data_IF_985401146189
#
_entry.id   IF_985401146189
#
_cell.length_a   1.000
_cell.length_b   1.000
_cell.length_c   1.000
_cell.angle_alpha   90.00
_cell.angle_beta   90.00
_cell.angle_gamma   90.00
#
_symmetry.space_group_name_H-M   'P 1'
#
loop_
_entity.id
_entity.type
_entity.pdbx_description
1 polymer ?
#
# COMPACT_ATOMS: atom_id res chain seq x y z
N UNK A 1 -14.15 -0.39 21.45
CA UNK A 1 -15.50 0.24 21.04
C UNK A 1 -15.57 1.78 20.93
N UNK A 2 -14.56 2.46 21.90
CA UNK A 2 -14.24 3.70 22.06
C UNK A 2 -14.03 4.14 20.42
N UNK A 3 -13.27 3.50 20.20
CA UNK A 3 -12.51 4.20 18.67
C UNK A 3 -13.55 3.42 17.34
N UNK A 4 -14.35 2.79 17.32
CA UNK A 4 -15.21 2.28 16.66
C UNK A 4 -16.49 3.30 16.17
N UNK A 5 -16.62 3.58 17.74
CA UNK A 5 -17.82 5.26 17.61
C UNK A 5 -17.19 6.47 17.15
N UNK A 6 -15.69 6.43 17.69
CA UNK A 6 -15.02 7.43 16.61
C UNK A 6 -14.68 7.66 15.03
N UNK A 7 -14.75 6.50 14.59
CA UNK A 7 -14.56 6.35 12.92
C UNK A 7 -15.79 6.63 12.17
N UNK A 8 -17.02 6.15 13.08
CA UNK A 8 -18.12 6.14 13.04
C UNK A 8 -18.63 7.69 12.30
N UNK A 9 -18.53 8.30 13.87
CA UNK A 9 -18.88 9.94 13.88
C UNK A 9 -18.18 10.41 13.02
N UNK A 10 -16.69 10.36 12.45
CA UNK A 10 -15.43 10.72 11.63
C UNK A 10 -16.34 10.84 9.88
N UNK A 11 -17.25 9.71 9.32
CA UNK A 11 -17.54 9.37 8.24
C UNK A 11 -19.02 9.99 8.41
N UNK A 12 -19.61 10.48 9.30
CA UNK A 12 -20.72 11.04 9.56
C UNK A 12 -21.12 12.53 9.70
N UNK A 13 -20.01 13.05 9.96
CA UNK A 13 -19.86 14.21 10.08
C UNK A 13 -19.04 14.69 9.01
N UNK A 14 -18.54 13.90 7.67
CA UNK A 14 -17.79 14.01 6.71
C UNK A 14 -19.00 14.28 5.93
N UNK A 15 -20.18 13.37 5.82
CA UNK A 15 -20.74 12.97 5.02
C UNK A 15 -22.27 14.44 5.43
N UNK A 16 -21.94 14.88 6.35
CA UNK A 16 -22.46 16.29 6.43
C UNK A 16 -21.70 17.51 6.02
N UNK A 17 -20.96 17.70 6.36
CA UNK A 17 -20.05 18.50 5.89
C UNK A 17 -20.05 18.49 4.30
N UNK A 18 -19.87 17.25 3.30
CA UNK A 18 -20.19 17.43 2.48
C UNK A 18 -21.76 16.99 1.65
N UNK A 19 -22.65 16.95 2.54
CA UNK A 19 -23.90 17.71 2.28
C UNK A 19 -24.39 19.49 2.40
N UNK A 20 -23.12 19.73 3.38
CA UNK A 20 -23.61 21.18 4.04
C UNK A 20 -22.68 21.90 2.45
N UNK A 21 -21.50 21.34 2.04
CA UNK A 21 -21.00 22.19 0.42
C UNK A 21 -21.44 21.74 -0.80
N UNK A 22 -22.30 20.91 -1.10
CA UNK A 22 -23.08 20.16 -2.15
C UNK A 22 -24.52 21.37 -2.11
N UNK A 23 -25.21 21.49 -0.29
CA UNK A 23 -26.13 23.03 -0.46
C UNK A 23 -25.19 24.50 -1.17
N UNK A 24 -24.46 24.30 -0.65
CA UNK A 24 -23.22 25.61 -1.10
C UNK A 24 -23.18 25.67 -2.40
N UNK A 25 -23.07 24.22 -3.31
CA UNK A 25 -22.37 24.07 -4.75
C UNK A 25 -23.64 24.56 -5.11
N UNK A 26 -25.24 24.28 -5.37
CA UNK A 26 -25.90 24.74 -5.81
C UNK A 26 -26.26 26.42 -6.00
N UNK A 27 -26.06 26.92 -5.12
CA UNK A 27 -25.64 28.58 -5.07
C UNK A 27 -24.76 28.70 -5.80
N UNK A 28 -24.84 28.69 -6.93
CA UNK A 28 -24.27 29.10 -8.21
C UNK A 28 -24.50 30.68 -7.92
N UNK A 29 -23.51 31.73 -7.21
CA UNK A 29 -23.68 33.10 -7.43
C UNK A 29 -23.63 33.28 -9.02
N UNK A 30 -25.14 33.40 -9.88
CA UNK A 30 -24.73 34.06 -10.96
C UNK A 30 -24.83 35.84 -10.84
N UNK A 31 -23.44 36.30 -11.06
CA UNK A 31 -23.41 37.65 -11.38
C UNK A 31 -23.61 37.83 -12.79
N UNK A 32 -24.86 37.95 -12.67
CA UNK A 32 -25.47 38.86 -13.90
C UNK A 32 -26.44 38.99 -13.65
N UNK A 33 -26.92 40.66 -13.84
CA UNK A 33 -28.36 41.15 -13.77
C UNK A 33 -29.20 40.44 -14.18
N UNK A 34 -30.20 40.23 -13.81
CA UNK A 34 -32.10 40.15 -14.15
C UNK A 34 -32.96 40.54 -13.21
N UNK A 35 -33.99 41.31 -13.07
CA UNK A 35 -34.81 41.67 -12.49
C UNK A 35 -35.78 40.98 -11.35
N UNK A 36 -36.44 41.10 -10.43
CA UNK A 36 -37.12 40.50 -9.57
C UNK A 36 -38.70 39.85 -10.01
N UNK A 37 -38.61 38.99 -9.89
CA UNK A 37 -39.36 37.95 -8.97
C UNK A 37 -39.11 36.56 -8.86
N UNK A 38 -38.59 36.30 -8.54
CA UNK A 38 -38.41 34.62 -7.45
C UNK A 38 -38.56 34.11 -6.29
N UNK A 39 -39.76 33.46 -6.02
CA UNK A 39 -40.21 33.61 -4.99
C UNK A 39 -39.45 32.59 -4.06
N UNK A 40 -39.70 33.04 -2.15
CA UNK A 40 -39.70 32.15 -1.36
C UNK A 40 -39.16 30.61 -0.98
N UNK A 41 -37.86 30.83 0.01
CA UNK A 41 -37.30 29.57 0.48
C UNK A 41 -36.22 29.54 0.60
N UNK A 42 -36.04 30.67 1.11
CA UNK A 42 -33.92 30.88 2.20
C UNK A 42 -34.20 31.95 2.79
N UNK A 43 -35.40 32.03 4.18
CA UNK A 43 -35.14 32.74 5.31
C UNK A 43 -33.88 31.60 6.06
N UNK A 44 -33.24 31.46 6.10
CA UNK A 44 -31.96 30.46 7.00
C UNK A 44 -31.55 31.73 7.53
N UNK A 45 -31.63 32.16 9.02
CA UNK A 45 -30.90 32.82 9.42
C UNK A 45 -29.41 32.99 9.85
N UNK A 46 -28.97 34.28 8.84
CA UNK A 46 -27.22 34.13 8.96
C UNK A 46 -26.87 34.02 10.70
N UNK A 47 -26.55 32.93 10.38
CA UNK A 47 -25.82 32.95 11.41
C UNK A 47 -24.22 33.11 11.43
N UNK A 48 -23.90 34.59 11.82
CA UNK A 48 -22.79 35.31 12.24
C UNK A 48 -21.96 34.56 13.48
N UNK A 49 -21.12 33.19 13.01
CA UNK A 49 -20.67 32.68 14.00
C UNK A 49 -18.77 33.53 13.60
N UNK A 50 -18.38 33.74 15.14
CA UNK A 50 -17.16 34.81 15.24
C UNK A 50 -16.07 33.88 14.59
N UNK A 51 -15.47 34.98 14.10
CA UNK A 51 -14.23 34.35 13.19
C UNK A 51 -13.38 33.60 13.83
N UNK A 52 -13.10 32.06 13.46
CA UNK A 52 -12.53 31.11 14.33
C UNK A 52 -11.18 31.13 13.29
N UNK A 53 -9.68 30.56 14.81
CA UNK A 53 -8.08 31.37 15.13
C UNK A 53 -8.37 30.39 13.34
N UNK A 54 -7.33 30.91 12.38
CA UNK A 54 -6.13 29.78 11.66
C UNK A 54 -6.17 28.54 11.81
N UNK A 55 -5.58 28.25 12.95
CA UNK A 55 -5.44 26.99 13.55
C UNK A 55 -6.49 26.29 14.32
N UNK A 56 -7.90 27.03 14.52
CA UNK A 56 -8.81 26.31 14.43
C UNK A 56 -9.18 26.00 13.07
N UNK A 57 -9.39 26.68 12.20
CA UNK A 57 -9.40 26.16 10.95
C UNK A 57 -8.68 25.32 10.54
N UNK A 58 -7.64 25.15 10.56
CA UNK A 58 -6.23 24.15 9.81
C UNK A 58 -6.45 23.10 10.82
N UNK A 59 -7.15 22.42 11.93
CA UNK A 59 -7.39 20.95 12.39
C UNK A 59 -8.60 21.20 11.86
N UNK A 60 -10.03 21.54 12.06
CA UNK A 60 -11.15 21.11 11.17
C UNK A 60 -10.64 21.22 9.34
N UNK A 61 -9.66 21.58 8.80
CA UNK A 61 -9.76 21.10 7.63
C UNK A 61 -8.80 19.98 7.49
N UNK A 62 -8.25 19.68 8.54
CA UNK A 62 -7.45 18.40 8.67
C UNK A 62 -8.02 17.13 8.90
N UNK A 63 -8.75 17.58 9.43
CA UNK A 63 -9.76 16.59 10.42
C UNK A 63 -10.81 16.13 9.44
N UNK A 64 -11.48 17.20 7.91
CA UNK A 64 -12.25 17.24 6.93
C UNK A 64 -11.35 16.48 5.56
N UNK A 65 -10.11 16.15 5.91
CA UNK A 65 -9.57 15.53 4.50
C UNK A 65 -8.58 14.41 5.45
N UNK A 66 -8.60 14.00 6.95
CA UNK A 66 -8.10 13.04 7.11
C UNK A 66 -8.21 11.54 6.26
N UNK A 67 -6.80 10.82 6.02
CA UNK A 67 -7.49 9.61 5.98
C UNK A 67 -6.11 8.79 6.29
N UNK A 68 -6.44 7.61 7.57
CA UNK A 68 -5.60 7.15 8.24
C UNK A 68 -4.25 6.68 7.29
N UNK A 69 -3.28 6.55 7.97
CA UNK A 69 -2.38 5.66 7.49
C UNK A 69 -1.34 6.36 6.52
N UNK A 70 -2.23 7.79 5.40
CA UNK A 70 -1.73 8.26 4.22
C UNK A 70 -0.02 8.64 4.30
N UNK A 71 0.04 8.91 4.91
CA UNK A 71 1.79 9.34 5.12
C UNK A 71 2.83 8.54 5.89
N UNK A 72 2.11 6.89 5.72
CA UNK A 72 3.05 6.12 6.82
C UNK A 72 3.43 5.22 5.64
N UNK A 73 5.11 5.32 5.74
CA UNK A 73 6.09 4.77 5.17
C UNK A 73 6.29 3.17 5.43
N UNK A 74 5.55 2.94 6.57
CA UNK A 74 6.31 1.17 6.36
C UNK A 74 4.63 0.19 6.52
N UNK A 75 5.32 -0.75 5.99
CA UNK A 75 4.66 -2.17 6.00
C UNK A 75 4.70 -2.54 7.33
N UNK A 76 3.27 -2.68 8.29
CA UNK A 76 3.38 -2.82 9.62
C UNK A 76 2.87 -4.38 9.39
N UNK A 77 3.51 -5.26 10.42
CA UNK A 77 3.11 -6.41 10.42
C UNK A 77 1.63 -7.10 11.21
N UNK A 78 1.00 -7.55 10.20
CA UNK A 78 -0.66 -7.38 10.49
C UNK A 78 -0.65 -8.42 12.20
N UNK A 79 0.17 -8.97 12.55
CA UNK A 79 -0.03 -9.64 13.84
C UNK A 79 0.53 -8.66 15.30
N UNK A 80 1.13 -7.34 14.75
CA UNK A 80 1.63 -6.44 16.09
C UNK A 80 0.25 -6.05 16.40
N UNK A 81 0.06 -6.17 18.09
CA UNK A 81 -1.03 -5.43 18.65
C UNK A 81 -0.28 -4.30 19.77
N UNK A 82 -1.28 -3.09 20.10
CA UNK A 82 -2.06 -2.73 19.06
C UNK A 82 -1.62 -2.17 17.88
N UNK A 83 -2.32 -2.50 16.08
CA UNK A 83 -2.09 -1.82 15.37
C UNK A 83 -2.09 0.00 15.36
N UNK A 84 -1.24 0.35 14.43
CA UNK A 84 -0.84 1.86 14.46
C UNK A 84 -2.08 2.37 13.45
N UNK A 85 -2.56 1.57 12.58
CA UNK A 85 -3.90 2.52 11.68
C UNK A 85 -5.06 1.04 11.55
N UNK A 86 -6.11 1.61 11.27
CA UNK A 86 -7.03 0.07 10.63
C UNK A 86 -6.53 -0.39 9.86
N UNK A 87 -6.61 -1.80 9.57
CA UNK A 87 -5.57 -2.66 8.80
C UNK A 87 -5.99 -2.74 7.76
N UNK A 88 -4.92 -2.69 6.81
CA UNK A 88 -5.32 -3.04 5.27
C UNK A 88 -4.31 -3.91 5.03
N UNK A 89 -5.00 -5.02 4.01
CA UNK A 89 -4.25 -5.74 3.48
C UNK A 89 -3.10 -5.31 2.61
N UNK A 90 -2.09 -5.79 3.57
CA UNK A 90 -0.96 -5.95 2.68
C UNK A 90 -0.68 -6.14 0.98
N UNK A 91 -0.08 -5.09 0.82
CA UNK A 91 0.21 -5.10 -0.65
C UNK A 91 -0.47 -5.16 -1.95
N UNK A 92 -2.02 -4.44 -1.05
CA UNK A 92 -3.21 -4.02 -2.09
C UNK A 92 -3.50 -2.22 -1.27
N UNK A 93 -3.18 -1.61 -2.62
CA UNK A 93 -3.01 -0.20 -2.39
C UNK A 93 -4.28 0.31 -3.05
N UNK A 94 -5.36 -0.17 -3.72
CA UNK A 94 -6.47 0.06 -3.86
C UNK A 94 -7.68 0.97 -3.27
N UNK A 95 -7.70 0.23 -2.25
CA UNK A 95 -8.68 1.05 -1.04
C UNK A 95 -8.15 2.56 -0.57
N UNK A 96 -6.71 2.11 -0.33
CA UNK A 96 -6.09 3.51 0.16
C UNK A 96 -6.06 4.42 -1.08
N UNK A 97 -5.87 4.37 -2.51
CA UNK A 97 -6.12 5.36 -3.53
C UNK A 97 -7.46 5.24 -3.39
N UNK A 98 -8.01 4.52 -3.40
CA UNK A 98 -9.80 5.06 -3.22
C UNK A 98 -10.03 6.35 -2.13
N UNK A 99 -9.56 6.10 -1.21
CA UNK A 99 -9.57 7.08 0.44
C UNK A 99 -8.72 8.50 0.05
N UNK A 100 -8.08 8.44 -0.83
CA UNK A 100 -6.90 9.40 -1.46
C UNK A 100 -7.63 10.35 -2.51
N UNK A 101 -8.42 9.76 -3.29
CA UNK A 101 -8.87 10.15 -4.25
C UNK A 101 -10.26 11.05 -3.99
N UNK A 102 -10.87 10.14 -3.14
CA UNK A 102 -12.45 11.14 -1.97
C UNK A 102 -11.58 12.02 -1.09
N UNK A 103 -10.41 12.19 -0.38
CA UNK A 103 -10.22 13.31 0.43
C UNK A 103 -9.53 14.24 -0.50
N UNK A 104 -8.80 14.19 -1.63
CA UNK A 104 -8.78 15.37 -2.81
C UNK A 104 -9.62 15.80 -3.42
N UNK A 105 -10.72 15.28 -3.81
CA UNK A 105 -11.87 16.03 -3.87
C UNK A 105 -12.41 17.07 -3.19
N UNK A 106 -12.09 16.20 -2.00
CA UNK A 106 -12.91 17.50 -0.35
C UNK A 106 -12.07 18.65 -0.57
N UNK A 107 -10.94 18.33 -0.32
CA UNK A 107 -9.26 19.28 -0.93
C UNK A 107 -9.47 20.08 -1.64
N UNK A 108 -9.88 19.80 -3.01
CA UNK A 108 -10.32 20.68 -4.20
C UNK A 108 -11.48 21.51 -3.51
N UNK A 109 -12.43 21.18 -2.75
CA UNK A 109 -13.31 21.90 -2.65
C UNK A 109 -13.26 23.30 -1.45
N UNK A 110 -12.19 22.91 -0.56
CA UNK A 110 -11.64 23.58 0.26
C UNK A 110 -11.43 24.92 -0.27
N UNK A 111 -10.10 24.89 -1.19
CA UNK A 111 -9.22 25.60 -1.88
C UNK A 111 -9.80 26.70 -2.61
N UNK A 112 -11.18 26.57 -2.42
CA UNK A 112 -12.22 27.15 -4.00
C UNK A 112 -13.37 28.11 -2.78
N UNK A 113 -13.31 27.86 -1.43
CA UNK A 113 -14.18 28.07 -0.91
C UNK A 113 -14.04 29.95 -0.32
N UNK A 114 -13.24 30.85 -0.20
CA UNK A 114 -12.37 31.73 0.35
C UNK A 114 -10.61 32.08 0.16
N UNK A 115 -10.25 33.57 0.13
CA UNK A 115 -8.77 33.46 0.33
C UNK A 115 -8.08 32.76 0.98
N UNK A 116 -8.86 33.21 2.40
CA UNK A 116 -8.31 32.86 3.32
C UNK A 116 -7.97 30.70 3.60
N UNK A 117 -9.01 30.07 3.51
CA UNK A 117 -9.16 28.61 3.14
C UNK A 117 -8.52 28.32 2.42
N UNK A 118 -8.41 28.91 1.14
CA UNK A 118 -7.35 28.52 0.14
C UNK A 118 -5.82 28.42 0.66
N UNK A 119 -5.68 29.77 1.01
CA UNK A 119 -4.01 29.64 1.89
C UNK A 119 -3.99 28.53 2.88
N UNK A 120 -4.66 28.36 3.40
CA UNK A 120 -4.92 27.17 4.78
C UNK A 120 -4.63 25.81 4.15
N UNK A 121 -6.04 25.55 2.55
CA UNK A 121 -6.24 24.27 2.45
C UNK A 121 -4.74 24.09 1.64
N UNK A 122 -4.45 24.81 0.74
CA UNK A 122 -3.10 24.41 -0.54
C UNK A 122 -2.21 23.17 -0.11
N UNK A 123 -1.58 23.84 0.88
CA UNK A 123 -0.66 22.54 1.70
C UNK A 123 -1.29 21.43 1.59
N UNK A 124 -2.46 21.18 2.14
CA UNK A 124 -3.38 19.74 2.40
C UNK A 124 -3.35 19.09 0.96
N UNK A 125 -4.12 20.05 0.16
CA UNK A 125 -4.04 19.58 -1.43
C UNK A 125 -3.20 19.30 -2.05
N UNK A 126 -1.97 19.78 -1.57
CA UNK A 126 -0.62 19.24 -2.57
C UNK A 126 0.09 18.13 -1.45
N UNK A 127 -0.48 17.92 -0.02
CA UNK A 127 0.67 17.08 0.79
C UNK A 127 0.27 15.23 -0.19
N UNK A 128 -0.68 14.82 -0.24
CA UNK A 128 -0.65 13.75 -1.03
C UNK A 128 -1.38 13.94 -2.48
N UNK A 129 -0.69 13.24 -3.30
CA UNK A 129 -1.68 13.81 -4.75
C UNK A 129 -1.89 12.10 -5.98
N UNK A 130 -2.46 12.07 -6.16
CA UNK A 130 -3.10 11.04 -6.81
C UNK A 130 -3.01 11.32 -8.45
N UNK A 131 -2.91 10.36 -9.21
CA UNK A 131 -2.68 11.00 -10.48
C UNK A 131 -2.78 9.74 -11.22
N UNK A 132 -4.22 9.82 -12.30
CA UNK A 132 -4.86 8.33 -13.00
C UNK A 132 -4.68 8.75 -14.14
N UNK A 133 -4.40 9.82 -15.20
CA UNK A 133 -4.24 9.84 -16.44
C UNK A 133 -3.19 10.96 -16.57
N UNK A 134 -2.31 10.47 -17.75
CA UNK A 134 -1.03 11.20 -18.34
C UNK A 134 -1.75 12.68 -18.63
N UNK A 135 -2.69 13.28 -18.72
CA UNK A 135 -2.65 15.14 -18.77
C UNK A 135 -3.22 15.84 -17.44
N UNK A 136 -3.19 14.83 -16.85
CA UNK A 136 -3.23 15.40 -15.26
C UNK A 136 -1.75 15.17 -14.58
N UNK A 137 -1.50 14.46 -14.94
CA UNK A 137 0.48 14.06 -15.15
C UNK A 137 1.11 15.54 -15.71
N UNK A 138 0.85 15.56 -16.87
CA UNK A 138 1.73 17.11 -17.30
C UNK A 138 0.69 18.06 -17.15
N UNK A 139 -0.06 18.78 -16.77
CA UNK A 139 -0.86 19.82 -15.66
C UNK A 139 -0.08 19.70 -14.58
N UNK A 140 0.06 18.79 -13.58
CA UNK A 140 0.85 18.88 -12.92
C UNK A 140 2.22 19.35 -12.90
N UNK A 141 3.05 18.70 -13.58
CA UNK A 141 4.33 19.23 -14.28
C UNK A 141 4.69 20.77 -14.16
N UNK A 142 3.71 20.80 -15.33
CA UNK A 142 3.52 22.63 -15.64
C UNK A 142 3.29 23.38 -14.43
N UNK A 143 2.28 23.12 -13.55
CA UNK A 143 2.27 23.69 -12.58
C UNK A 143 3.38 23.73 -11.44
N UNK A 144 3.71 22.74 -10.82
CA UNK A 144 5.12 22.40 -10.02
C UNK A 144 6.24 23.39 -10.71
N UNK A 145 6.61 22.96 -12.02
CA UNK A 145 7.72 23.79 -12.37
C UNK A 145 7.49 25.79 -12.46
N UNK A 146 6.48 25.73 -12.53
CA UNK A 146 6.15 27.41 -13.03
C UNK A 146 6.01 28.21 -11.67
N UNK A 147 5.33 27.10 -10.40
CA UNK A 147 5.57 27.13 -9.14
C UNK A 147 7.22 27.73 -8.89
N UNK A 148 8.06 26.72 -8.86
CA UNK A 148 9.27 26.53 -8.56
C UNK A 148 9.82 27.70 -9.42
N UNK A 149 9.74 28.23 -10.16
CA UNK A 149 10.27 29.48 -10.97
C UNK A 149 9.90 30.75 -10.50
N UNK A 150 8.53 30.95 -9.76
CA UNK A 150 8.26 31.95 -9.26
C UNK A 150 8.75 32.10 -7.85
N UNK A 151 8.76 31.35 -7.02
CA UNK A 151 10.13 31.50 -5.74
C UNK A 151 11.32 31.72 -6.44
N UNK A 152 11.95 30.96 -7.00
CA UNK A 152 13.21 31.69 -7.38
C UNK A 152 13.66 33.08 -7.92
N UNK A 153 12.01 33.25 -8.90
CA UNK A 153 12.63 34.49 -9.17
C UNK A 153 11.95 35.76 -7.91
N UNK A 154 12.14 35.00 -6.83
CA UNK A 154 11.42 35.97 -5.66
C UNK A 154 10.09 36.66 -5.26
N UNK A 155 9.16 35.45 -6.07
CA UNK A 155 7.73 35.35 -4.99
C UNK A 155 7.79 35.23 -3.84
N UNK A 156 6.87 35.57 -3.39
CA UNK A 156 6.47 35.54 -1.66
C UNK A 156 6.00 34.27 -2.19
N UNK A 157 5.39 33.61 -2.53
CA UNK A 157 4.59 31.77 -2.96
C UNK A 157 5.58 31.02 -2.58
N UNK A 158 5.52 29.77 -1.95
CA UNK A 158 6.17 28.38 -1.70
C UNK A 158 5.60 27.83 -3.04
N UNK A 159 6.65 27.34 -2.84
CA UNK A 159 6.99 26.04 -4.06
C UNK A 159 6.70 24.73 -3.74
N UNK A 160 4.64 25.21 -4.80
CA UNK A 160 3.98 24.29 -4.96
C UNK A 160 4.15 22.54 -4.30
N UNK A 161 5.84 22.31 -5.01
CA UNK A 161 6.18 20.66 -4.73
C UNK A 161 6.62 20.33 -3.75
N UNK A 162 7.33 21.60 -3.09
CA UNK A 162 7.78 21.64 -0.92
C UNK A 162 6.59 20.60 -0.42
N UNK A 163 5.02 20.68 -0.49
CA UNK A 163 4.12 20.57 -0.03
C UNK A 163 4.40 18.70 -0.06
N UNK A 164 4.09 18.32 -1.16
CA UNK A 164 4.26 16.96 -1.97
C UNK A 164 5.11 16.14 -1.02
N UNK A 165 4.24 15.31 -0.12
CA UNK A 165 5.04 13.82 0.82
C UNK A 165 4.79 12.90 0.19
N UNK A 166 3.35 12.47 -0.65
CA UNK A 166 3.05 11.06 -1.34
C UNK A 166 2.53 11.75 -2.75
N UNK A 167 3.10 10.59 -3.85
CA UNK A 167 2.87 10.63 -5.04
C UNK A 167 2.50 9.32 -5.34
N UNK A 168 1.16 9.03 -5.81
CA UNK A 168 0.59 8.22 -6.34
C UNK A 168 0.58 8.62 -7.62
N UNK A 169 1.42 7.25 -8.68
CA UNK A 169 0.79 7.62 -10.33
C UNK A 169 0.65 6.27 -10.85
N UNK A 170 -0.79 6.19 -11.14
CA UNK A 170 -1.54 4.80 -11.69
C UNK A 170 -2.04 5.27 -13.21
N UNK A 171 -0.89 5.62 -13.80
CA UNK A 171 -1.18 6.02 -15.24
C UNK A 171 -2.02 5.14 -16.12
N UNK A 172 -2.89 5.28 -16.62
CA UNK A 172 -3.54 3.85 -17.30
C UNK A 172 -3.54 4.05 -19.06
N UNK A 173 -3.91 5.11 -19.42
CA UNK A 173 -4.19 5.85 -20.44
C UNK A 173 -2.76 6.48 -21.68
N UNK A 174 -1.79 5.71 -20.63
CA UNK A 174 -0.25 6.48 -21.66
C UNK A 174 0.16 5.35 -23.01
N UNK A 175 -0.52 5.73 -24.07
CA UNK A 175 -0.27 5.26 -25.23
C UNK A 175 0.70 5.57 -26.02
N UNK A 176 1.50 6.89 -25.38
CA UNK A 176 2.56 7.26 -26.62
C UNK A 176 3.42 6.37 -27.26
N UNK A 177 4.60 7.69 -27.82
CA UNK A 177 4.92 6.58 -28.56
C UNK A 177 6.28 6.45 -27.57
N UNK A 178 7.81 5.52 -27.63
CA UNK A 178 8.70 4.93 -27.42
C UNK A 178 9.37 6.40 -27.03
N UNK A 179 9.57 7.33 -27.61
CA UNK A 179 10.35 8.54 -27.68
C UNK A 179 9.74 9.64 -26.96
N UNK A 180 8.63 9.41 -26.71
CA UNK A 180 7.34 10.88 -25.79
C UNK A 180 8.13 10.57 -24.38
N UNK A 181 8.23 11.61 -24.34
CA UNK A 181 9.17 12.75 -23.25
C UNK A 181 8.07 11.94 -22.11
N UNK A 182 8.46 11.16 -20.93
CA UNK A 182 8.25 11.01 -19.31
C UNK A 182 8.31 11.96 -18.65
N UNK A 183 7.24 13.14 -18.52
CA UNK A 183 7.19 14.08 -17.92
C UNK A 183 7.60 14.15 -15.96
N UNK A 184 7.63 12.74 -15.94
CA UNK A 184 7.81 12.16 -14.14
C UNK A 184 9.42 12.48 -13.80
N UNK A 185 10.30 12.40 -14.56
CA UNK A 185 11.37 12.86 -13.91
C UNK A 185 11.64 14.68 -13.82
N UNK A 186 10.95 15.73 -14.64
CA UNK A 186 10.57 16.81 -14.35
C UNK A 186 10.25 17.16 -13.40
N UNK A 187 8.74 16.72 -12.64
CA UNK A 187 8.28 16.20 -11.27
C UNK A 187 8.71 16.04 -10.15
N UNK A 188 9.76 15.09 -10.72
CA UNK A 188 10.59 14.75 -9.20
C UNK A 188 11.33 15.48 -8.94
N UNK A 189 12.10 16.20 -10.11
CA UNK A 189 13.18 17.53 -9.58
C UNK A 189 11.90 18.17 -8.69
N UNK A 190 10.84 18.96 -8.53
CA UNK A 190 10.14 19.52 -7.97
C UNK A 190 9.99 19.33 -6.55
N UNK A 191 10.21 18.01 -6.40
CA UNK A 191 9.41 17.34 -4.54
C UNK A 191 10.98 16.98 -3.65
N UNK A 192 11.42 17.65 -2.96
CA UNK A 192 12.75 17.32 -2.51
C UNK A 192 12.17 16.69 -1.61
N UNK A 193 10.45 16.72 -0.59
CA UNK A 193 10.38 16.15 0.27
C UNK A 193 9.23 15.27 0.25
N UNK A 194 9.40 14.42 -0.96
CA UNK A 194 8.10 13.51 -1.07
C UNK A 194 9.18 12.22 -0.26
N UNK A 195 7.98 11.45 0.65
CA UNK A 195 9.01 10.72 1.15
C UNK A 195 7.58 9.18 0.79
N UNK A 196 6.79 9.21 -0.02
CA UNK A 196 5.76 8.37 -0.55
C UNK A 196 6.22 8.42 -2.00
N UNK A 197 6.10 6.98 -2.90
CA UNK A 197 6.04 7.20 -3.65
C UNK A 197 5.52 5.80 -4.51
N UNK A 198 4.21 5.71 -5.08
CA UNK A 198 4.08 4.71 -5.80
C UNK A 198 3.29 4.71 -7.07
N UNK A 199 4.32 4.09 -8.19
CA UNK A 199 3.84 3.93 -9.38
C UNK A 199 2.96 2.59 -10.09
N UNK A 200 2.22 2.63 -10.28
CA UNK A 200 1.75 1.77 -11.27
C UNK A 200 1.69 2.09 -12.74
N UNK A 201 2.67 1.42 -13.61
CA UNK A 201 2.69 2.02 -15.03
C UNK A 201 3.00 0.31 -15.97
N UNK A 202 2.26 0.63 -16.86
CA UNK A 202 2.18 -0.38 -17.99
C UNK A 202 3.94 -0.21 -18.63
N UNK A 203 4.13 0.65 -18.34
CA UNK A 203 5.89 0.92 -19.20
C UNK A 203 7.09 0.85 -18.31
N UNK A 204 7.83 -0.02 -18.22
CA UNK A 204 9.26 -0.33 -17.33
C UNK A 204 10.02 0.92 -17.84
N UNK A 205 10.21 0.82 -18.97
CA UNK A 205 11.16 1.58 -19.41
C UNK A 205 11.33 3.07 -19.15
N UNK A 206 10.38 3.46 -18.68
CA UNK A 206 10.42 5.03 -18.27
C UNK A 206 10.83 5.24 -16.46
N UNK A 207 11.47 3.99 -16.30
CA UNK A 207 11.00 4.20 -14.29
C UNK A 207 12.82 4.51 -14.54
N UNK A 208 14.06 4.06 -15.17
CA UNK A 208 15.75 4.41 -14.96
C UNK A 208 16.16 6.01 -14.74
N UNK A 209 15.00 6.89 -16.04
CA UNK A 209 15.39 8.40 -15.94
C UNK A 209 14.79 8.79 -14.69
N UNK A 210 13.20 8.25 -13.89
CA UNK A 210 12.91 8.46 -13.02
C UNK A 210 13.41 8.47 -11.48
N UNK A 211 13.91 7.17 -11.51
CA UNK A 211 14.90 6.96 -10.04
C UNK A 211 16.25 7.63 -10.23
N UNK A 212 16.86 8.08 -11.51
CA UNK A 212 18.10 9.07 -11.52
C UNK A 212 17.78 10.50 -10.46
N UNK A 213 16.17 10.75 -11.38
CA UNK A 213 15.75 12.27 -10.39
C UNK A 213 15.64 12.00 -9.25
N UNK A 214 14.66 10.61 -8.48
CA UNK A 214 14.71 10.65 -7.36
C UNK A 214 15.76 10.68 -6.65
N UNK A 215 16.86 9.79 -6.80
CA UNK A 215 18.02 9.89 -5.90
C UNK A 215 19.02 11.32 -6.08
N UNK A 216 18.63 11.59 -7.07
CA UNK A 216 18.93 13.07 -7.11
C UNK A 216 18.31 14.07 -5.75
N UNK A 217 16.92 14.54 -6.35
CA UNK A 217 16.26 15.59 -5.30
C UNK A 217 15.70 14.84 -4.40
N UNK A 218 15.42 13.64 -4.17
CA UNK A 218 14.09 13.23 -3.00
C UNK A 218 14.98 11.79 -2.53
N UNK A 219 16.41 11.53 -2.36
CA UNK A 219 17.14 10.05 -2.39
C UNK A 219 17.13 10.63 -0.54
N UNK A 220 17.41 11.26 -0.36
CA UNK A 220 16.76 11.78 1.13
C UNK A 220 16.06 11.40 1.57
N UNK A 221 14.82 11.78 1.56
CA UNK A 221 13.41 12.36 1.94
C UNK A 221 12.42 10.83 1.81
N UNK A 222 13.11 10.00 0.53
CA UNK A 222 11.63 9.13 0.33
C UNK A 222 12.21 8.06 1.13
N UNK A 223 11.04 7.20 1.73
CA UNK A 223 10.76 5.93 3.15
C UNK A 223 9.85 4.97 2.04
N UNK A 224 9.44 5.11 1.59
CA UNK A 224 8.46 4.37 0.74
C UNK A 224 8.61 4.30 -1.08
N UNK A 225 9.26 3.41 -1.54
CA UNK A 225 8.96 3.25 -2.81
C UNK A 225 8.09 1.68 -3.52
N UNK A 226 6.76 2.00 -4.32
CA UNK A 226 6.81 1.01 -4.73
C UNK A 226 6.40 1.24 -6.51
N UNK A 227 7.23 0.21 -7.21
CA UNK A 227 7.07 0.10 -8.25
C UNK A 227 6.63 -1.35 -9.18
N UNK A 228 5.68 -1.66 -9.80
CA UNK A 228 5.10 -2.71 -10.67
C UNK A 228 5.61 -3.12 -11.71
N UNK A 229 6.66 -2.43 -12.22
CA UNK A 229 7.75 -2.82 -13.22
C UNK A 229 9.01 -2.64 -12.97
N UNK A 230 9.67 -3.45 -12.86
CA UNK A 230 11.50 -3.28 -12.80
C UNK A 230 11.90 -3.49 -14.42
N UNK A 231 12.83 -2.60 -14.78
CA UNK A 231 13.47 -3.02 -15.86
C UNK A 231 15.04 -3.71 -15.65
N UNK A 232 15.97 -4.65 -16.69
CA UNK A 232 16.88 -4.63 -16.18
C UNK A 232 17.89 -3.66 -16.95
N UNK A 233 17.60 -2.21 -17.47
CA UNK A 233 18.11 -1.12 -17.43
C UNK A 233 18.54 -0.42 -16.30
N UNK A 234 18.48 -1.00 -14.65
CA UNK A 234 18.71 -0.42 -13.67
C UNK A 234 20.27 -1.60 -13.36
N UNK A 235 20.15 -2.35 -13.91
CA UNK A 235 21.70 -3.64 -13.77
C UNK A 235 22.81 -3.05 -14.16
N UNK A 236 22.61 -2.23 -14.88
CA UNK A 236 24.12 -1.02 -15.40
C UNK A 236 24.57 -0.20 -14.90
N UNK A 237 23.87 0.56 -14.06
CA UNK A 237 24.14 1.46 -13.02
C UNK A 237 23.65 1.17 -11.82
N UNK A 238 24.44 0.43 -11.14
CA UNK A 238 24.56 -0.13 -9.59
C UNK A 238 24.17 1.41 -8.39
N UNK A 239 24.05 2.21 -8.76
CA UNK A 239 24.00 3.69 -8.18
C UNK A 239 22.23 3.98 -7.71
N UNK A 240 21.45 3.88 -8.73
CA UNK A 240 20.93 4.24 -8.29
C UNK A 240 19.93 3.86 -7.20
N UNK A 241 19.62 3.23 -6.40
CA UNK A 241 19.14 2.70 -5.09
C UNK A 241 20.40 3.13 -4.02
N UNK A 242 21.47 3.65 -4.04
CA UNK A 242 22.71 3.49 -3.24
C UNK A 242 22.44 5.24 -2.68
N UNK A 243 21.36 6.22 -3.27
CA UNK A 243 21.08 7.62 -3.33
C UNK A 243 19.78 7.45 -1.93
N UNK A 244 19.30 6.54 -2.09
CA UNK A 244 17.48 6.33 -1.39
C UNK A 244 17.85 5.79 -0.08
N UNK A 245 18.38 6.73 1.05
CA UNK A 245 19.45 6.37 2.18
C UNK A 245 18.36 6.17 3.15
N UNK A 246 17.33 6.87 3.07
CA UNK A 246 16.25 6.60 4.42
C UNK A 246 14.66 5.94 3.34
N UNK A 247 15.37 5.07 2.55
CA UNK A 247 14.44 4.03 2.14
C UNK A 247 13.88 3.14 3.69
N UNK A 248 13.03 2.48 4.09
CA UNK A 248 12.46 1.43 4.55
C UNK A 248 11.49 0.39 4.21
N UNK A 249 10.67 0.78 3.04
CA UNK A 249 10.16 -0.36 2.36
C UNK A 249 10.49 0.41 0.85
N UNK A 250 10.78 -0.81 0.26
CA UNK A 250 11.06 -1.33 -1.17
C UNK A 250 9.39 -2.04 -1.60
N UNK A 251 9.11 -1.92 -2.78
CA UNK A 251 8.04 -2.69 -2.51
C UNK A 251 7.85 -2.85 -4.54
N UNK A 252 8.54 -3.99 -5.00
CA UNK A 252 8.54 -4.26 -6.71
C UNK A 252 7.50 -5.21 -7.01
N UNK A 253 6.54 -4.90 -7.94
CA UNK A 253 6.24 -6.01 -8.80
C UNK A 253 6.25 -7.11 -9.34
N UNK A 254 5.30 -8.18 -9.84
CA UNK A 254 5.59 -9.28 -10.78
C UNK A 254 6.57 -9.28 -11.67
N UNK A 255 7.55 -9.12 -12.66
CA UNK A 255 7.85 -9.16 -13.88
C UNK A 255 7.44 -9.71 -14.67
N UNK A 256 6.32 -9.34 -15.43
CA UNK A 256 5.63 -10.19 -16.65
C UNK A 256 6.32 -10.78 -17.57
N UNK A 257 7.36 -10.07 -18.18
CA UNK A 257 8.04 -10.54 -19.38
C UNK A 257 9.35 -11.11 -19.00
N UNK A 258 9.26 -12.46 -19.35
CA UNK A 258 10.73 -13.60 -19.48
C UNK A 258 11.68 -12.74 -20.15
N UNK A 259 12.14 -11.79 -21.04
CA UNK A 259 13.00 -10.74 -21.59
C UNK A 259 13.65 -9.60 -20.24
N UNK A 260 12.95 -9.42 -19.53
CA UNK A 260 13.41 -7.96 -18.50
C UNK A 260 14.28 -9.31 -16.91
N UNK A 261 15.71 -9.05 -17.03
CA UNK A 261 16.73 -9.61 -16.33
C UNK A 261 16.09 -8.31 -15.09
N UNK A 262 15.59 -8.99 -14.08
CA UNK A 262 15.41 -8.42 -12.69
C UNK A 262 16.53 -8.12 -12.43
N UNK A 263 16.47 -7.11 -11.10
CA UNK A 263 17.48 -6.37 -10.26
C UNK A 263 18.07 -8.00 -9.45
N UNK A 264 19.24 -8.07 -9.45
CA UNK A 264 19.60 -9.61 -8.50
C UNK A 264 19.43 -8.81 -6.74
N UNK A 265 18.55 -9.67 -6.49
CA UNK A 265 18.24 -9.18 -4.43
C UNK A 265 19.38 -8.38 -4.03
N UNK A 266 21.04 -9.31 -4.33
CA UNK A 266 21.87 -9.34 -3.79
C UNK A 266 22.58 -7.89 -4.18
N UNK A 267 22.34 -7.57 -5.50
CA UNK A 267 22.95 -6.09 -5.93
C UNK A 267 22.50 -5.10 -5.69
N UNK A 268 21.20 -5.08 -5.05
CA UNK A 268 20.40 -3.93 -4.19
C UNK A 268 21.41 -3.59 -2.92
N UNK A 269 22.06 -2.05 -3.48
CA UNK A 269 22.18 -1.75 -2.41
C UNK A 269 20.99 -0.79 -1.40
N UNK A 270 20.42 -1.32 -0.15
CA UNK A 270 19.18 -0.51 0.47
C UNK A 270 20.14 0.01 1.32
N UNK A 271 18.99 1.33 2.03
CA UNK A 271 19.15 1.75 3.43
C UNK A 271 19.59 0.95 4.52
N UNK A 272 20.24 1.17 5.37
CA UNK A 272 20.69 0.60 6.64
C UNK A 272 19.08 -0.11 7.15
N UNK A 273 18.63 1.29 6.80
CA UNK A 273 16.93 1.18 7.45
C UNK A 273 15.96 1.00 6.89
N UNK A 274 16.03 -0.17 5.85
CA UNK A 274 15.26 -0.72 5.11
C UNK A 274 14.72 -2.21 6.03
N UNK A 275 13.39 -2.47 6.41
CA UNK A 275 12.77 -3.01 7.49
C UNK A 275 12.01 -4.28 6.37
N UNK A 276 11.29 -3.59 5.23
CA UNK A 276 10.56 -3.85 4.06
C UNK A 276 10.73 -4.33 2.72
N UNK A 277 10.96 -5.38 2.15
CA UNK A 277 11.82 -5.52 0.86
C UNK A 277 10.89 -6.71 0.00
N UNK A 278 10.48 -6.07 -1.74
CA UNK A 278 10.14 -7.36 -2.55
C UNK A 278 11.78 -8.06 -2.66
N UNK A 279 11.27 -9.61 -2.68
CA UNK A 279 12.47 -10.19 -3.37
C UNK A 279 11.94 -11.20 -4.43
N UNK A 280 12.21 -10.28 -5.66
CA UNK A 280 11.62 -11.15 -6.62
C UNK A 280 12.46 -12.52 -7.31
N UNK A 281 11.47 -13.13 -7.75
CA UNK A 281 11.99 -14.75 -7.54
C UNK A 281 11.43 -14.94 -8.99
N UNK A 282 12.94 -14.56 -9.97
CA UNK A 282 13.22 -14.55 -11.23
C UNK A 282 14.71 -15.44 -11.57
N UNK A 283 14.24 -15.75 -12.71
CA UNK A 283 15.66 -16.22 -13.49
C UNK A 283 16.37 -15.12 -13.87
N UNK A 284 17.54 -14.71 -13.20
CA UNK A 284 18.56 -13.52 -12.60
C UNK A 284 19.57 -14.77 -13.63
N UNK A 285 19.92 -13.73 -15.07
CA UNK A 285 21.59 -14.69 -15.49
C UNK A 285 22.49 -14.79 -13.94
N UNK A 286 23.14 -16.05 -14.38
CA UNK A 286 24.18 -16.20 -13.02
C UNK A 286 25.44 -14.55 -13.35
N UNK A 287 25.11 -13.93 -12.19
CA UNK A 287 25.79 -12.76 -12.34
C UNK A 287 27.11 -13.58 -11.32
N UNK A 288 28.28 -13.17 -11.64
CA UNK A 288 29.26 -13.52 -11.06
C UNK A 288 29.45 -12.20 -9.60
N UNK A 289 29.37 -12.67 -8.17
CA UNK A 289 29.46 -11.36 -7.31
C UNK A 289 31.31 -11.50 -7.42
N UNK A 290 31.58 -10.79 -8.52
CA UNK A 290 33.33 -10.30 -8.81
C UNK A 290 33.13 -8.95 -7.93
N UNK A 291 33.59 -8.92 -6.84
CA UNK A 291 34.16 -7.14 -6.28
C UNK A 291 33.15 -6.40 -5.46
N UNK A 292 32.07 -7.34 -4.80
CA UNK A 292 30.98 -6.78 -3.34
C UNK A 292 31.82 -6.50 -2.34
N UNK A 293 32.33 -5.26 -2.26
CA UNK A 293 33.47 -5.37 -0.67
C UNK A 293 32.62 -6.03 0.45
N UNK A 294 33.20 -6.27 1.07
CA UNK A 294 32.79 -6.49 2.65
C UNK A 294 31.93 -5.52 3.53
N UNK A 295 32.15 -4.57 3.01
CA UNK A 295 31.56 -3.22 3.39
C UNK A 295 29.76 -3.29 3.54
N UNK A 296 29.34 -3.86 1.97
CA UNK A 296 28.10 -4.35 1.81
C UNK A 296 26.85 -5.07 3.05
N UNK A 297 27.93 -5.08 4.16
CA UNK A 297 27.00 -6.36 5.15
C UNK A 297 26.52 -5.85 6.02
N UNK A 298 25.98 -4.92 5.92
CA UNK A 298 25.00 -4.19 6.94
C UNK A 298 23.19 -3.81 6.57
N UNK A 299 22.50 -4.83 6.16
CA UNK A 299 21.12 -4.87 6.57
C UNK A 299 20.77 -4.72 8.04
N UNK A 300 21.28 -4.01 8.90
CA UNK A 300 20.71 -4.10 10.32
C UNK A 300 19.11 -4.43 10.73
N UNK A 301 18.60 -3.67 9.89
CA UNK A 301 16.40 -3.72 10.16
C UNK A 301 15.95 -4.77 9.32
N UNK A 302 16.48 -5.78 8.66
CA UNK A 302 16.03 -6.62 7.67
C UNK A 302 15.18 -7.66 8.37
N UNK A 303 13.70 -6.58 8.73
CA UNK A 303 12.11 -8.18 9.51
C UNK A 303 12.13 -8.61 8.60
N UNK A 304 11.62 -7.76 7.34
CA UNK A 304 9.82 -8.15 6.40
C UNK A 304 10.81 -8.43 5.27
N UNK A 305 10.18 -9.51 4.52
CA UNK A 305 10.27 -9.85 2.92
C UNK A 305 9.36 -10.21 2.56
N UNK A 306 9.18 -9.41 1.00
CA UNK A 306 7.59 -9.96 0.00
C UNK A 306 8.44 -10.97 -0.37
N UNK A 307 8.39 -12.17 -0.81
CA UNK A 307 9.08 -13.07 -1.70
C UNK A 307 7.90 -13.28 -3.24
N UNK A 308 8.48 -12.61 -4.01
CA UNK A 308 7.04 -12.80 -5.23
C UNK A 308 7.50 -13.81 -6.34
N UNK A 309 6.66 -15.22 -6.21
CA UNK A 309 7.26 -16.36 -7.25
C UNK A 309 5.89 -16.35 -8.11
N UNK A 310 6.93 -16.30 -9.17
CA UNK A 310 6.46 -15.97 -11.35
C UNK A 310 5.59 -17.39 -11.26
N UNK A 311 4.80 -17.80 -12.01
CA UNK A 311 3.66 -18.48 -12.42
C UNK A 311 4.67 -19.78 -12.89
N UNK A 312 5.93 -19.34 -13.79
CA UNK A 312 6.67 -20.54 -14.51
C UNK A 312 7.73 -21.07 -13.32
N UNK A 313 7.97 -20.42 -12.54
CA UNK A 313 9.26 -21.15 -11.52
C UNK A 313 8.68 -21.83 -10.21
N UNK A 314 9.03 -23.10 -10.10
CA UNK A 314 8.47 -24.08 -9.31
C UNK A 314 9.51 -23.93 -8.10
N UNK A 315 10.87 -23.01 -8.61
CA UNK A 315 11.70 -23.10 -7.35
C UNK A 315 12.25 -21.64 -7.39
N UNK A 316 12.67 -21.42 -5.87
CA UNK A 316 13.09 -20.33 -6.05
C UNK A 316 14.81 -19.86 -6.38
N UNK A 317 14.77 -19.10 -7.03
CA UNK A 317 16.28 -18.38 -8.12
C UNK A 317 17.34 -18.50 -7.27
N UNK A 318 18.64 -18.83 -7.47
CA UNK A 318 19.79 -18.84 -6.63
C UNK A 318 20.03 -17.54 -6.01
N UNK A 319 19.66 -16.44 -6.21
CA UNK A 319 19.62 -15.01 -5.96
C UNK A 319 19.14 -14.88 -4.73
N UNK A 320 18.02 -15.65 -4.85
CA UNK A 320 16.90 -15.37 -3.58
C UNK A 320 17.57 -16.04 -2.20
N UNK A 321 17.33 -17.26 -2.57
CA UNK A 321 18.01 -18.51 -1.56
C UNK A 321 19.46 -17.57 -1.22
N UNK A 322 20.32 -17.34 -2.22
CA UNK A 322 22.04 -16.34 -1.46
C UNK A 322 21.45 -15.53 -0.13
N UNK A 323 20.48 -14.70 -0.86
CA UNK A 323 20.17 -13.44 -0.01
C UNK A 323 19.35 -13.98 1.75
N UNK A 324 18.59 -15.08 1.51
CA UNK A 324 17.91 -15.83 2.50
C UNK A 324 19.17 -16.32 3.50
N UNK A 325 20.37 -17.08 2.41
CA UNK A 325 21.69 -17.60 3.17
C UNK A 325 22.01 -16.60 4.26
N UNK A 326 22.45 -15.60 3.54
CA UNK A 326 23.69 -14.78 4.43
C UNK A 326 22.27 -13.63 5.00
N UNK A 327 21.38 -13.23 4.75
CA UNK A 327 20.32 -12.31 5.46
C UNK A 327 18.96 -13.34 6.42
N UNK A 328 18.76 -14.26 5.95
CA UNK A 328 17.54 -14.94 6.43
C UNK A 328 17.87 -15.03 7.99
N UNK A 329 18.81 -14.96 8.68
CA UNK A 329 18.40 -15.02 10.50
C UNK A 329 18.02 -13.80 10.98
N UNK A 330 17.83 -12.71 10.44
CA UNK A 330 16.87 -11.84 11.20
C UNK A 330 15.85 -11.45 10.42
N UNK A 331 15.03 -12.28 9.59
CA UNK A 331 13.61 -12.19 9.16
C UNK A 331 13.02 -13.30 9.70
N UNK A 332 11.80 -11.91 10.71
CA UNK A 332 10.99 -11.99 11.23
C UNK A 332 9.65 -12.85 10.75
N UNK A 333 9.16 -12.02 9.38
CA UNK A 333 8.08 -11.97 8.73
C UNK A 333 8.44 -12.15 7.42
N UNK A 334 7.10 -13.32 6.67
CA UNK A 334 7.69 -13.25 5.47
C UNK A 334 6.16 -13.41 4.51
N UNK A 335 6.03 -12.60 3.84
CA UNK A 335 5.07 -12.47 2.77
C UNK A 335 5.46 -13.35 1.63
N UNK A 336 3.74 -14.55 1.03
CA UNK A 336 4.82 -15.25 0.00
C UNK A 336 3.43 -14.68 -0.96
N UNK A 337 3.96 -14.35 -1.97
CA UNK A 337 2.82 -13.93 -3.36
C UNK A 337 3.16 -14.65 -4.01
N UNK A 338 1.75 -15.95 -4.19
CA UNK A 338 1.75 -17.29 -4.71
C UNK A 338 0.58 -16.69 -6.06
N UNK A 339 1.38 -16.67 -6.98
CA UNK A 339 0.80 -16.63 -8.52
C UNK A 339 0.64 -18.38 -8.86
N UNK A 340 1.47 -18.83 -8.67
CA UNK A 340 0.99 -20.49 -9.06
C UNK A 340 1.60 -21.55 -7.34
N UNK A 341 1.32 -22.81 -7.57
CA UNK A 341 1.14 -23.46 -6.40
C UNK A 341 2.74 -24.79 -6.25
N UNK A 342 3.37 -24.74 -6.99
CA UNK A 342 4.72 -25.92 -7.10
C UNK A 342 5.49 -25.06 -5.96
N UNK A 343 5.40 -23.68 -6.02
CA UNK A 343 6.23 -22.22 -5.56
C UNK A 343 6.23 -22.95 -3.60
N UNK A 344 5.34 -23.29 -2.98
CA UNK A 344 5.10 -22.96 -1.53
C UNK A 344 5.80 -24.18 -1.07
N UNK A 345 6.11 -25.00 -1.21
CA UNK A 345 7.01 -26.26 -0.52
C UNK A 345 8.67 -25.74 -0.72
N UNK A 346 9.20 -25.26 -2.17
CA UNK A 346 10.16 -24.95 -2.47
C UNK A 346 10.84 -23.70 -1.29
N UNK A 347 9.58 -22.65 -1.48
CA UNK A 347 10.06 -20.96 -0.42
C UNK A 347 9.90 -21.69 0.96
N UNK A 348 9.09 -22.43 1.37
CA UNK A 348 9.19 -22.69 3.41
C UNK A 348 10.09 -23.75 3.23
N UNK A 349 10.76 -24.43 2.36
CA UNK A 349 11.94 -25.21 2.62
C UNK A 349 13.33 -24.60 2.72
N UNK A 350 13.09 -23.34 1.84
CA UNK A 350 14.44 -22.30 2.15
C UNK A 350 14.10 -21.98 3.05
N UNK A 351 12.88 -20.93 3.66
CA UNK A 351 12.74 -20.62 4.67
C UNK A 351 13.07 -21.53 5.94
N UNK A 352 12.95 -22.47 6.01
CA UNK A 352 12.75 -23.30 7.47
C UNK A 352 14.93 -23.83 7.21
N UNK A 353 15.31 -23.45 6.45
CA UNK A 353 16.81 -23.84 6.52
C UNK A 353 17.58 -22.60 6.44
N UNK A 354 17.26 -21.43 6.17
CA UNK A 354 17.92 -20.12 6.54
C UNK A 354 17.63 -18.94 7.69
N UNK A 355 15.86 -19.10 7.72
CA UNK A 355 15.35 -17.90 8.68
C UNK A 355 15.06 -18.67 9.76
N UNK A 356 15.81 -18.64 10.84
CA UNK A 356 15.71 -19.61 12.49
C UNK A 356 14.91 -18.78 13.35
N UNK A 357 14.70 -17.35 12.84
CA UNK A 357 13.89 -16.47 13.80
C UNK A 357 12.64 -15.85 13.34
N UNK A 358 12.23 -16.78 12.30
CA UNK A 358 10.81 -16.55 10.82
C UNK A 358 9.13 -16.87 11.97
N UNK A 359 8.69 -16.14 12.64
CA UNK A 359 7.46 -16.43 13.76
C UNK A 359 6.31 -16.00 12.68
N UNK A 360 6.20 -15.23 11.70
CA UNK A 360 5.07 -14.85 10.90
C UNK A 360 5.10 -15.21 9.49
N UNK A 361 4.01 -15.89 9.02
CA UNK A 361 4.15 -15.86 7.54
C UNK A 361 2.88 -15.71 6.81
N UNK A 362 2.35 -14.46 5.90
CA UNK A 362 1.44 -14.42 5.41
C UNK A 362 1.39 -14.82 3.88
N UNK A 363 0.83 -15.59 3.39
CA UNK A 363 0.52 -16.28 2.40
C UNK A 363 -0.98 -15.32 1.64
N UNK A 364 -0.50 -14.39 0.31
CA UNK A 364 -1.10 -13.47 -0.56
C UNK A 364 -1.51 -14.47 -1.93
N UNK A 365 -3.09 -14.45 -1.91
CA UNK A 365 -3.03 -15.36 -3.10
C UNK A 365 -3.83 -14.33 -4.21
N UNK A 366 -3.96 -14.07 -5.12
CA UNK A 366 -5.36 -13.88 -6.17
C UNK A 366 -6.83 -14.35 -6.00
N UNK A 367 -6.82 -15.50 -6.05
CA UNK A 367 -7.80 -16.70 -5.48
C UNK A 367 -7.53 -17.75 -4.47
N UNK A 368 -8.52 -18.27 -4.12
CA UNK A 368 -8.73 -19.42 -3.26
C UNK A 368 -8.39 -20.78 -4.24
N UNK A 369 -8.63 -20.52 -5.36
CA UNK A 369 -8.13 -21.65 -6.08
C UNK A 369 -6.74 -21.85 -6.65
N UNK A 370 -5.97 -21.08 -6.16
CA UNK A 370 -4.67 -20.74 -6.38
C UNK A 370 -3.79 -21.27 -5.18
N UNK A 371 -4.45 -21.30 -3.90
CA UNK A 371 -4.37 -21.58 -2.82
C UNK A 371 -4.08 -23.54 -2.68
N UNK A 372 -5.88 -23.78 -3.32
CA UNK A 372 -5.97 -24.86 -3.06
C UNK A 372 -6.43 -26.31 -3.95
N UNK A 373 -5.95 -25.21 -5.31
CA UNK A 373 -5.82 -26.95 -6.54
C UNK A 373 -4.30 -27.58 -6.16
N UNK A 374 -4.24 -28.80 -5.77
CA UNK A 374 -4.11 -29.36 -5.03
C UNK A 374 -2.86 -29.89 -3.82
N UNK A 375 -4.23 -29.82 -2.88
CA UNK A 375 -4.23 -29.75 -1.50
C UNK A 375 -3.64 -30.91 -0.83
N UNK A 376 -2.26 -31.52 -1.57
CA UNK A 376 -1.86 -32.70 -1.10
C UNK A 376 0.00 -32.51 -0.90
N UNK A 377 0.09 -31.44 -0.91
CA UNK A 377 1.62 -31.27 -0.86
C UNK A 377 1.87 -30.91 0.60
N UNK A 378 2.19 -31.51 1.81
CA UNK A 378 3.11 -30.84 2.19
C UNK A 378 3.56 -29.65 2.74
N UNK A 379 3.42 -28.51 2.63
CA UNK A 379 4.28 -27.11 2.64
C UNK A 379 5.88 -27.10 3.54
N UNK A 380 5.79 -28.22 4.32
CA UNK A 380 6.42 -28.08 4.99
C UNK A 380 7.31 -27.14 5.59
N UNK A 381 6.18 -26.17 6.58
CA UNK A 381 6.34 -24.79 7.32
C UNK A 381 7.27 -24.68 8.24
N UNK A 382 8.24 -23.85 8.51
CA UNK A 382 9.51 -23.28 9.76
C UNK A 382 8.21 -24.01 10.39
N UNK A 383 8.93 -23.54 11.98
CA UNK A 383 8.53 -23.59 13.25
C UNK A 383 7.83 -21.91 13.37
N UNK A 384 6.54 -22.00 12.67
CA UNK A 384 6.16 -20.39 12.88
C UNK A 384 5.15 -20.15 14.02
N UNK A 385 4.33 -19.42 14.54
CA UNK A 385 3.46 -19.29 15.49
C UNK A 385 1.90 -18.89 14.83
N UNK A 386 2.65 -17.86 14.24
CA UNK A 386 1.22 -17.18 13.42
C UNK A 386 1.15 -17.24 11.78
N UNK A 387 0.23 -17.84 10.73
CA UNK A 387 0.15 -17.82 9.93
C UNK A 387 -1.33 -16.63 9.27
N UNK A 388 -0.91 -15.87 8.49
CA UNK A 388 -2.38 -14.82 7.55
C UNK A 388 -2.69 -15.69 6.28
N UNK A 389 -3.80 -15.26 6.08
CA UNK A 389 -4.33 -15.72 4.87
C UNK A 389 -4.88 -14.29 3.89
N UNK A 390 -4.83 -13.90 3.26
CA UNK A 390 -4.96 -13.09 2.43
C UNK A 390 -5.16 -12.72 0.88
N UNK A 391 -6.84 -13.21 0.75
CA UNK A 391 -7.36 -13.81 -0.50
C UNK A 391 -7.77 -12.31 -1.68
N UNK A 392 -7.45 -12.03 -2.61
CA UNK A 392 -8.07 -10.78 -3.01
C UNK A 392 -9.61 -11.41 -3.73
N UNK A 393 -9.91 -12.66 -3.75
CA UNK A 393 -11.16 -12.76 -4.08
C UNK A 393 -12.52 -12.98 -2.28
N UNK A 394 -13.26 -11.84 -2.55
CA UNK A 394 -14.01 -11.26 -1.28
C UNK A 394 -14.99 -11.96 -1.45
N UNK A 395 -15.37 -12.96 -2.31
CA UNK A 395 -15.95 -14.24 -1.76
C UNK A 395 -15.52 -15.53 -2.40
N UNK A 396 -16.22 -16.76 -1.95
CA UNK A 396 -16.15 -18.12 -2.87
C UNK A 396 -17.29 -18.94 -2.17
N UNK A 397 -17.13 -20.16 -2.75
CA UNK A 397 -18.52 -20.92 -2.26
C UNK A 397 -17.25 -21.72 -0.78
N UNK A 398 -18.22 -22.45 -0.40
CA UNK A 398 -18.82 -22.93 1.20
C UNK A 398 -17.94 -24.69 0.93
N UNK A 399 -17.79 -25.15 -0.13
CA UNK A 399 -16.98 -26.01 -0.50
C UNK A 399 -15.21 -25.75 -0.15
N UNK A 400 -14.78 -24.27 -0.87
CA UNK A 400 -13.47 -23.76 -0.87
C UNK A 400 -13.30 -23.56 0.49
N UNK A 401 -13.76 -22.81 1.31
CA UNK A 401 -13.74 -22.40 2.75
C UNK A 401 -13.27 -23.97 3.38
N UNK A 402 -13.83 -25.23 3.44
CA UNK A 402 -13.69 -26.51 3.71
C UNK A 402 -12.82 -26.79 3.43
N UNK A 403 -12.17 -26.53 2.47
CA UNK A 403 -11.21 -27.04 1.92
C UNK A 403 -9.67 -26.26 2.69
N UNK A 404 -10.02 -25.40 2.80
CA UNK A 404 -8.74 -24.23 3.53
C UNK A 404 -8.71 -24.82 5.06
N UNK A 405 -9.86 -25.11 5.93
CA UNK A 405 -9.77 -25.21 6.89
C UNK A 405 -9.10 -26.88 6.90
N UNK A 406 -9.89 -27.53 6.11
CA UNK A 406 -8.94 -29.26 5.88
C UNK A 406 -7.54 -28.22 5.74
N UNK A 407 -7.10 -28.37 4.74
CA UNK A 407 -5.79 -27.95 4.46
C UNK A 407 -5.23 -27.82 5.35
N UNK A 408 -5.65 -26.13 6.70
CA UNK A 408 -4.77 -26.18 7.53
C UNK A 408 -4.48 -27.01 8.43
N UNK A 409 -5.38 -28.15 9.03
CA UNK A 409 -5.95 -29.11 9.79
C UNK A 409 -4.80 -29.92 9.66
N UNK A 410 -4.71 -30.08 8.26
CA UNK A 410 -3.69 -31.27 7.86
C UNK A 410 -2.13 -30.99 8.11
N UNK A 411 -1.90 -29.58 7.55
CA UNK A 411 -0.72 -28.66 7.43
C UNK A 411 0.52 -27.90 8.05
N UNK A 412 -0.74 -27.76 9.46
CA UNK A 412 -0.48 -26.73 10.26
C UNK A 412 0.57 -27.19 10.89
N UNK A 413 1.97 -26.47 11.21
CA UNK A 413 3.41 -26.90 12.38
C UNK A 413 2.76 -26.69 13.87
N UNK A 414 3.22 -27.89 14.57
CA UNK A 414 2.98 -27.63 15.64
C UNK A 414 2.72 -26.93 16.89
N UNK A 415 3.80 -26.06 16.14
CA UNK A 415 3.64 -24.16 17.10
C UNK A 415 2.69 -23.22 16.32
N UNK A 416 2.49 -23.55 15.33
CA UNK A 416 1.36 -22.79 15.41
C UNK A 416 -0.10 -22.36 16.08
N UNK A 417 -0.09 -21.09 16.84
CA UNK A 417 -0.98 -20.19 17.72
C UNK A 417 -2.28 -20.10 17.09
N UNK A 418 -1.98 -18.73 15.41
CA UNK A 418 -3.31 -18.30 15.15
C UNK A 418 -3.15 -18.54 13.65
N UNK A 419 -4.91 -18.47 13.47
CA UNK A 419 -4.77 -18.39 11.64
C UNK A 419 -5.49 -17.22 11.60
N UNK A 420 -4.38 -16.34 10.51
CA UNK A 420 -5.92 -14.91 10.69
C UNK A 420 -5.94 -14.78 9.34
N UNK A 421 -7.76 -14.34 9.26
CA UNK A 421 -8.16 -14.06 7.72
C UNK A 421 -8.00 -12.55 7.36
N UNK A 422 -6.90 -11.92 6.29
CA UNK A 422 -6.81 -10.57 6.60
C UNK A 422 -7.62 -10.03 5.57
N UNK A 423 -7.94 -10.26 4.85
CA UNK A 423 -9.65 -9.48 3.56
C UNK A 423 -10.50 -9.30 4.37
N UNK A 424 -10.73 -8.00 4.97
CA UNK A 424 -11.90 -7.88 5.73
C UNK A 424 -13.35 -8.17 5.00
N UNK A 425 -13.28 -8.37 3.20
CA UNK A 425 -14.43 -8.33 2.97
C UNK A 425 -14.71 -9.85 2.64
N UNK A 426 -13.92 -11.10 2.73
CA UNK A 426 -13.61 -12.11 2.65
C UNK A 426 -14.04 -12.92 4.28
N UNK A 427 -13.55 -11.81 4.94
CA UNK A 427 -14.11 -12.63 6.38
C UNK A 427 -15.45 -12.12 6.64
N UNK A 428 -16.04 -11.18 6.28
CA UNK A 428 -17.78 -10.79 5.91
C UNK A 428 -18.27 -12.02 5.42
N UNK A 429 -17.53 -12.52 4.16
CA UNK A 429 -18.20 -13.57 3.42
C UNK A 429 -18.25 -14.77 4.20
N UNK A 430 -17.13 -15.04 5.10
CA UNK A 430 -16.87 -16.30 5.42
C UNK A 430 -17.92 -16.24 6.68
N UNK A 431 -18.31 -15.67 7.27
CA UNK A 431 -19.27 -14.92 8.41
C UNK A 431 -20.39 -15.36 8.40
N UNK A 432 -21.30 -14.59 7.07
CA UNK A 432 -22.23 -14.47 7.02
C UNK A 432 -23.02 -15.25 6.13
N UNK A 433 -22.30 -16.09 4.86
CA UNK A 433 -22.89 -16.88 4.10
C UNK A 433 -22.28 -18.09 4.57
N UNK A 434 -21.37 -18.48 5.23
CA UNK A 434 -20.32 -19.72 5.25
C UNK A 434 -19.87 -19.85 7.03
N UNK A 435 -21.33 -19.55 7.76
CA UNK A 435 -21.15 -19.61 9.17
C UNK A 435 -20.65 -21.01 9.71
N UNK A 436 -21.28 -22.37 9.06
CA UNK A 436 -21.27 -23.66 9.22
C UNK A 436 -19.81 -23.88 9.30
N UNK A 437 -19.28 -23.72 7.85
CA UNK A 437 -17.58 -24.31 7.64
C UNK A 437 -17.12 -23.13 8.56
N UNK A 438 -16.92 -22.01 8.95
CA UNK A 438 -16.07 -20.91 9.98
C UNK A 438 -16.32 -22.06 11.65
N UNK A 439 -17.68 -22.93 12.15
CA UNK A 439 -17.49 -23.38 12.91
C UNK A 439 -17.36 -24.36 12.74
N UNK A 440 -17.17 -25.40 12.54
CA UNK A 440 -17.17 -26.93 11.85
C UNK A 440 -15.19 -26.63 11.79
N UNK A 441 -14.49 -25.50 10.95
CA UNK A 441 -13.45 -25.53 10.63
C UNK A 441 -12.35 -24.89 11.89
N UNK A 442 -13.20 -23.92 12.00
CA UNK A 442 -12.58 -22.97 13.80
C UNK A 442 -12.35 -24.14 15.13
N UNK A 443 -13.19 -25.50 15.17
CA UNK A 443 -13.17 -26.05 16.15
C UNK A 443 -12.46 -27.43 15.92
N UNK A 444 -12.22 -27.72 14.74
CA UNK A 444 -11.12 -28.53 14.15
C UNK A 444 -9.76 -27.80 14.66
N UNK A 445 -9.57 -26.79 14.68
CA UNK A 445 -8.34 -25.89 14.56
C UNK A 445 -7.95 -25.53 16.24
N UNK A 446 -9.09 -25.63 16.95
CA UNK A 446 -8.91 -25.03 18.21
C UNK A 446 -9.10 -27.00 18.55
N UNK A 447 -8.98 -27.80 18.48
CA UNK A 447 -8.68 -28.90 19.25
C UNK A 447 -6.81 -29.36 19.12
N UNK A 448 -6.53 -28.47 18.17
CA UNK A 448 -4.70 -28.28 18.11
C UNK A 448 -4.21 -26.95 18.96
N UNK A 449 -5.12 -26.27 19.92
CA UNK A 449 -4.61 -25.10 20.03
C UNK A 449 -4.81 -24.12 19.17
N UNK A 450 -4.90 -23.96 17.72
CA UNK A 450 -4.78 -22.86 17.00
C UNK A 450 -6.05 -22.12 17.10
N UNK A 451 -5.95 -20.70 17.11
CA UNK A 451 -7.10 -19.19 17.19
C UNK A 451 -7.31 -19.29 15.75
N UNK A 452 -8.96 -18.88 15.80
CA UNK A 452 -8.99 -18.40 14.26
C UNK A 452 -9.27 -16.95 14.37
N UNK A 453 -9.01 -15.93 13.25
CA UNK A 453 -8.83 -14.63 13.77
C UNK A 453 -9.29 -13.69 12.95
N UNK A 454 -9.79 -12.56 13.02
CA UNK A 454 -10.09 -11.58 11.87
C UNK A 454 -9.02 -10.78 11.24
N UNK A 455 -9.09 -10.11 10.68
CA UNK A 455 -8.50 -9.45 10.05
C UNK A 455 -7.64 -8.01 11.29
N UNK A 456 -8.62 -7.68 11.98
CA UNK A 456 -8.50 -6.61 13.19
C UNK A 456 -7.59 -7.86 14.26
N UNK A 457 -7.87 -9.23 14.12
CA UNK A 457 -7.47 -10.20 15.35
C UNK A 457 -8.41 -10.39 16.55
N UNK A 458 -9.72 -9.82 15.99
CA UNK A 458 -10.31 -10.65 17.21
C UNK A 458 -11.29 -12.29 16.82
N UNK A 459 -10.90 -12.82 17.77
CA UNK A 459 -11.06 -14.36 17.60
C UNK A 459 -13.06 -14.00 16.67
N UNK A 460 -12.39 -14.97 15.38
CA UNK A 460 -13.71 -14.99 14.65
C UNK A 460 -14.97 -16.17 14.84
N UNK A 461 -14.28 -16.72 16.17
CA UNK A 461 -15.61 -17.96 16.65
C UNK A 461 -15.93 -16.92 18.21
N UNK A 462 -16.04 -15.64 18.13
CA UNK A 462 -16.39 -14.95 20.20
C UNK A 462 -17.62 -13.92 19.22
N UNK A 463 -18.24 -13.85 17.86
CA UNK A 463 -18.83 -13.23 17.98
C UNK A 463 -20.32 -13.98 17.77
N UNK A 464 -21.19 -13.05 18.89
CA UNK A 464 -22.59 -14.06 19.44
C UNK A 464 -23.55 -14.21 17.87
N UNK A 465 -23.88 -15.43 17.97
CA UNK A 465 -25.16 -15.62 17.53
C UNK A 465 -26.05 -14.96 18.29
N UNK A 466 -26.42 -13.23 18.06
CA UNK A 466 -27.63 -12.85 18.97
C UNK A 466 -28.65 -12.91 18.28
N UNK A 467 -29.27 -13.95 17.88
CA UNK A 467 -30.85 -13.79 17.14
C UNK A 467 -30.97 -15.02 16.65
N UNK A 468 -30.84 -16.25 17.00
CA UNK A 468 -32.24 -17.38 16.74
C UNK A 468 -32.54 -17.94 18.30
N UNK A 469 -33.57 -17.67 18.84
CA UNK A 469 -33.63 -18.44 19.77
C UNK A 469 -35.43 -18.64 20.21
N UNK A 470 -36.06 -19.24 19.43
CA UNK A 470 -37.33 -19.53 19.86
C UNK A 470 -38.10 -19.98 18.22
#
# INVERSE_FOLDING_TARGET
>A
MVRSAELSSVSVARQHLLDYFADLTQTTIVIKHLPASMSASWNKKVINLPPLPNETWLQILEWATFVPGILDPDIHNPFDYPLPAPFRPPLDTAEEQREIRMSLVTKRYLVRVCKRWHALAMPLLYESVYIGRVRSLLSLRDNLVASQRQETEGGIACALGLWVRRLDVAVRDFHGQPNDSWPLPDIMNCLPKLRILIMVTKRPSLFPPTLLAIGKTCGSSLQKLMCNTYTSTLCQGETGFRDLRNLRTLITGPVFDQNWAAVCPFAMTLSPSCDFVTLPNIRARPHVHEGLDDGYTSFPFFRQARICLSVSEAHLSPCVLEMLAVRGSKLTTAYLDLTSKNSVKSVTGALKKHCPRLAHIIIVVDSWYTFLHESSVDPQFPPITHLGLSCRENQTRHSTYNSIFRYLVDFAPRTLEVVRFLNPRGVADLRDHHSEALVVGASQLRKLGIRVEDHEGNDLTRGGFAGVSS
#
